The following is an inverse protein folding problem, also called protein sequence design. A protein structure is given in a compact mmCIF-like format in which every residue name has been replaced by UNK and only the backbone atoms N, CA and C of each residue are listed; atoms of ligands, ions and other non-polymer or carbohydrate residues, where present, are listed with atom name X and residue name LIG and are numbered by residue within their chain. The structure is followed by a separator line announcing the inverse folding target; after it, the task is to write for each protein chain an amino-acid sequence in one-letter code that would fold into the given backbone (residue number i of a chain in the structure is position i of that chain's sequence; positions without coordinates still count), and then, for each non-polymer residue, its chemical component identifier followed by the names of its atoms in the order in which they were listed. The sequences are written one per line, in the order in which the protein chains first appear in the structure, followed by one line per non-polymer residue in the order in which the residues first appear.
data_IF_790183836187
#
_entry.id   IF_790183836187
#
_cell.length_a   1.000
_cell.length_b   1.000
_cell.length_c   1.000
_cell.angle_alpha   90.00
_cell.angle_beta   90.00
_cell.angle_gamma   90.00
#
_symmetry.space_group_name_H-M   'P 1'
#
loop_
_entity.id
_entity.type
_entity.pdbx_description
1 polymer ?
#
# COMPACT_ATOMS: atom_id res chain seq x y z
N UNK A 1 -37.24 6.82 -6.29
CA UNK A 1 -36.20 7.57 -5.79
C UNK A 1 -34.79 7.13 -5.41
N UNK A 2 -34.76 5.78 -5.16
CA UNK A 2 -33.69 4.87 -4.89
C UNK A 2 -32.55 5.13 -6.10
N UNK A 3 -32.68 4.99 -7.34
CA UNK A 3 -31.63 5.40 -8.11
C UNK A 3 -31.38 6.25 -8.43
N UNK A 4 -31.64 7.70 -8.54
CA UNK A 4 -31.28 8.84 -8.39
C UNK A 4 -30.33 8.82 -7.01
N UNK A 5 -30.69 8.53 -5.95
CA UNK A 5 -29.44 9.15 -4.86
C UNK A 5 -28.37 8.21 -4.90
N UNK A 6 -28.35 6.98 -5.53
CA UNK A 6 -27.15 6.13 -5.65
C UNK A 6 -26.31 6.85 -6.86
N UNK A 7 -27.03 6.96 -8.05
CA UNK A 7 -26.57 7.68 -9.20
C UNK A 7 -25.56 9.41 -8.65
N UNK A 8 -26.13 9.73 -7.98
CA UNK A 8 -25.64 11.02 -7.60
C UNK A 8 -24.93 10.44 -6.59
N UNK A 9 -24.78 10.28 -5.63
CA UNK A 9 -23.97 9.77 -4.18
C UNK A 9 -22.61 9.29 -5.36
N UNK A 10 -22.83 8.18 -6.34
CA UNK A 10 -21.54 7.74 -6.84
C UNK A 10 -20.80 9.12 -8.21
N UNK A 11 -21.86 9.84 -8.87
CA UNK A 11 -21.29 11.06 -9.15
C UNK A 11 -20.55 12.05 -8.75
N UNK A 12 -21.38 11.83 -7.36
CA UNK A 12 -20.29 13.12 -6.34
C UNK A 12 -18.98 12.55 -5.69
N UNK A 13 -18.95 10.82 -5.80
CA UNK A 13 -18.06 10.89 -5.19
C UNK A 13 -16.62 10.54 -6.57
N UNK A 14 -16.94 10.83 -7.33
CA UNK A 14 -16.02 10.76 -9.11
C UNK A 14 -15.08 11.98 -9.20
N UNK A 15 -15.49 12.73 -8.06
CA UNK A 15 -14.28 13.72 -8.05
C UNK A 15 -13.06 13.56 -7.00
N UNK A 16 -13.69 12.70 -6.26
CA UNK A 16 -12.69 12.62 -4.79
C UNK A 16 -12.17 11.51 -4.39
N UNK A 17 -12.10 10.14 -5.59
CA UNK A 17 -12.54 8.45 -5.05
C UNK A 17 -11.03 8.24 -4.23
N UNK A 18 -11.48 8.60 -3.26
CA UNK A 18 -10.20 7.90 -2.02
C UNK A 18 -10.19 6.34 -2.20
N UNK A 19 -8.97 6.15 -1.84
CA UNK A 19 -8.51 4.71 -1.91
C UNK A 19 -9.06 4.08 -0.61
N UNK A 20 -10.37 4.12 -0.29
CA UNK A 20 -10.94 3.36 0.61
C UNK A 20 -12.39 2.51 0.59
N UNK A 21 -13.10 1.85 0.56
CA UNK A 21 -14.33 1.13 0.48
C UNK A 21 -15.32 2.26 1.09
N UNK A 22 -16.26 2.70 -0.20
CA UNK A 22 -17.37 3.48 0.24
C UNK A 22 -18.24 2.82 1.53
N UNK A 23 -18.03 3.13 2.78
CA UNK A 23 -18.34 2.31 3.66
C UNK A 23 -19.50 3.24 4.07
N UNK A 24 -20.01 4.26 4.16
CA UNK A 24 -21.25 5.43 4.17
C UNK A 24 -22.75 4.75 3.49
N UNK A 25 -22.51 3.88 2.48
CA UNK A 25 -23.70 3.99 1.73
C UNK A 25 -24.49 2.83 0.78
N UNK A 26 -23.83 1.95 1.22
CA UNK A 26 -23.88 0.64 0.88
C UNK A 26 -24.48 -0.54 2.17
N UNK A 27 -23.92 -0.39 3.49
CA UNK A 27 -24.50 -0.93 4.70
C UNK A 27 -25.57 -1.70 5.01
N UNK A 28 -26.05 -2.77 4.01
CA UNK A 28 -26.95 -3.75 4.75
C UNK A 28 -26.94 -3.99 6.47
N UNK A 29 -27.80 -3.24 6.85
CA UNK A 29 -28.11 -3.61 8.54
C UNK A 29 -27.55 -5.04 8.63
N UNK A 30 -26.81 -5.43 8.81
CA UNK A 30 -26.76 -7.03 9.29
C UNK A 30 -27.51 -6.47 11.20
N UNK A 31 -28.21 -7.30 11.40
CA UNK A 31 -29.14 -7.88 12.51
C UNK A 31 -27.82 -7.45 13.71
N UNK A 32 -27.03 -7.07 14.72
CA UNK A 32 -26.29 -7.16 15.32
C UNK A 32 -26.81 -8.28 16.90
N UNK A 33 -26.94 -9.90 16.23
CA UNK A 33 -26.48 -10.74 16.93
C UNK A 33 -25.80 -10.54 18.59
N UNK A 34 -26.36 -9.72 19.31
CA UNK A 34 -25.15 -10.15 20.24
C UNK A 34 -24.74 -11.35 21.25
N UNK A 35 -23.78 -12.14 21.24
CA UNK A 35 -22.76 -12.81 22.03
C UNK A 35 -21.99 -12.47 23.09
N UNK A 36 -22.41 -12.04 24.01
CA UNK A 36 -21.53 -12.38 24.78
C UNK A 36 -20.54 -13.29 25.08
N UNK A 37 -18.93 -13.47 24.69
CA UNK A 37 -18.40 -14.34 24.86
C UNK A 37 -17.27 -13.58 25.92
N UNK A 38 -17.79 -13.60 27.59
CA UNK A 38 -16.97 -13.93 28.15
C UNK A 38 -15.44 -14.39 27.79
N UNK A 39 -14.23 -14.07 27.51
CA UNK A 39 -13.02 -14.67 27.65
C UNK A 39 -12.10 -14.35 28.76
N UNK A 40 -12.30 -15.00 29.53
CA UNK A 40 -11.16 -15.57 31.02
C UNK A 40 -10.13 -15.22 30.43
N UNK A 41 -9.19 -14.40 30.29
CA UNK A 41 -7.89 -14.33 29.79
C UNK A 41 -6.58 -14.55 30.79
N UNK A 42 -6.60 -15.61 31.11
CA UNK A 42 -5.07 -15.73 32.08
C UNK A 42 -4.04 -15.71 30.82
N UNK A 43 -3.19 -14.80 31.07
CA UNK A 43 -2.21 -14.76 30.48
C UNK A 43 -0.82 -14.44 31.87
N UNK A 44 0.22 -14.53 31.40
CA UNK A 44 1.20 -14.86 33.06
C UNK A 44 1.88 -13.57 32.81
N UNK A 45 1.93 -13.13 33.97
CA UNK A 45 2.54 -12.02 34.14
C UNK A 45 4.27 -12.19 34.83
N UNK A 46 5.21 -11.40 33.42
CA UNK A 46 6.12 -12.19 33.71
C UNK A 46 7.24 -10.97 34.70
N UNK A 47 7.40 -11.62 35.63
CA UNK A 47 7.71 -10.71 36.75
C UNK A 47 9.62 -10.64 36.85
N UNK A 48 10.63 -9.39 36.63
CA UNK A 48 11.68 -9.67 35.98
C UNK A 48 12.38 -9.12 36.95
N UNK A 49 12.56 -8.56 38.26
CA UNK A 49 13.54 -8.05 39.25
C UNK A 49 14.74 -8.93 38.87
N UNK A 50 16.08 -8.22 38.19
CA UNK A 50 16.97 -8.87 38.12
C UNK A 50 18.09 -7.48 38.01
N UNK A 51 19.04 -6.96 38.84
CA UNK A 51 19.95 -6.16 39.00
C UNK A 51 21.56 -6.92 38.62
N UNK A 52 21.86 -6.35 37.52
CA UNK A 52 23.40 -7.25 37.18
C UNK A 52 24.10 -6.00 36.73
N UNK A 53 25.10 -5.63 37.62
CA UNK A 53 26.38 -4.66 36.99
C UNK A 53 27.22 -5.66 36.27
N UNK A 54 27.54 -5.14 35.35
CA UNK A 54 28.79 -5.65 34.26
C UNK A 54 30.09 -4.72 33.98
N UNK A 55 30.79 -4.60 34.31
CA UNK A 55 32.43 -4.35 33.52
C UNK A 55 32.64 -3.17 32.20
N UNK A 56 33.83 -2.33 33.11
CA UNK A 56 34.01 -1.32 33.05
C UNK A 56 34.77 -2.23 31.38
N UNK A 57 35.37 -0.65 30.48
CA UNK A 57 35.82 -1.64 29.32
C UNK A 57 36.40 -0.43 28.85
N UNK A 58 38.12 -0.17 28.52
CA UNK A 58 39.04 1.32 28.20
C UNK A 58 38.64 2.03 27.05
N UNK A 59 39.07 3.00 27.56
CA UNK A 59 39.30 4.00 26.11
C UNK A 59 40.16 3.49 25.27
N UNK A 60 40.06 3.52 23.75
CA UNK A 60 40.48 3.84 22.50
C UNK A 60 40.48 5.15 21.81
N UNK A 61 41.63 6.25 22.23
CA UNK A 61 41.42 7.57 21.16
C UNK A 61 42.03 7.45 19.98
N UNK A 62 41.62 8.88 19.50
CA UNK A 62 42.58 9.21 18.20
C UNK A 62 42.55 8.35 16.66
N UNK A 63 42.29 9.01 16.16
CA UNK A 63 42.12 8.88 14.43
C UNK A 63 41.18 9.87 13.38
N UNK A 64 41.43 10.93 13.89
CA UNK A 64 40.59 12.32 13.46
C UNK A 64 41.38 12.04 11.50
N UNK A 65 40.83 11.39 11.02
CA UNK A 65 40.47 11.27 8.97
C UNK A 65 39.49 12.16 8.81
N UNK A 66 39.73 13.55 7.88
CA UNK A 66 38.88 14.06 7.29
C UNK A 66 38.43 13.54 5.69
N UNK A 67 37.93 12.80 6.03
CA UNK A 67 37.69 12.23 4.39
C UNK A 67 36.36 13.00 4.23
N UNK A 68 35.95 14.43 3.74
CA UNK A 68 35.23 14.44 3.34
C UNK A 68 33.62 13.78 2.53
N UNK A 69 33.46 12.90 3.13
CA UNK A 69 32.28 11.65 2.78
C UNK A 69 30.96 12.93 1.93
N UNK A 70 30.92 12.67 1.13
CA UNK A 70 29.86 13.16 0.11
C UNK A 70 28.68 12.88 1.20
N UNK A 71 27.82 13.53 2.23
CA UNK A 71 26.75 12.85 2.77
C UNK A 71 25.81 13.07 2.49
N UNK A 72 25.64 12.01 1.89
CA UNK A 72 24.22 11.86 1.10
C UNK A 72 22.86 12.14 2.10
N UNK A 73 22.23 12.64 1.42
CA UNK A 73 20.79 13.23 2.87
C UNK A 73 19.17 12.10 2.57
N UNK A 74 19.21 11.91 3.49
CA UNK A 74 17.69 10.77 3.51
C UNK A 74 16.82 12.02 2.95
N UNK A 75 15.76 11.73 1.74
CA UNK A 75 14.62 13.00 1.83
C UNK A 75 13.47 12.52 2.53
N UNK A 76 12.41 13.12 3.45
CA UNK A 76 11.32 12.59 4.40
C UNK A 76 10.02 13.64 3.34
N UNK A 77 9.32 12.91 2.58
CA UNK A 77 8.40 13.58 1.96
C UNK A 77 6.90 12.91 3.05
N UNK A 78 6.56 14.05 3.51
CA UNK A 78 5.00 14.23 4.44
C UNK A 78 4.09 14.56 3.46
N UNK A 79 2.56 13.40 3.62
CA UNK A 79 1.51 13.67 2.98
C UNK A 79 0.65 13.30 4.44
N UNK A 80 0.58 13.12 5.16
CA UNK A 80 0.01 12.82 6.73
C UNK A 80 0.83 11.73 7.65
N UNK A 81 0.23 11.81 9.02
CA UNK A 81 1.33 11.26 9.34
C UNK A 81 1.66 11.66 10.60
N UNK A 82 2.96 11.09 11.45
CA UNK A 82 3.68 11.85 12.45
C UNK A 82 4.96 11.73 12.09
N UNK A 83 5.74 12.64 12.29
CA UNK A 83 6.76 13.43 12.10
C UNK A 83 7.69 13.83 13.46
N UNK A 84 8.44 13.74 13.83
CA UNK A 84 9.36 14.07 15.43
C UNK A 84 9.02 15.65 15.11
N UNK A 85 9.08 16.39 16.32
CA UNK A 85 9.42 17.62 16.25
C UNK A 85 10.80 17.69 16.80
N UNK A 86 11.03 17.82 16.17
CA UNK A 86 13.24 18.14 16.63
C UNK A 86 13.69 19.77 15.87
N UNK A 87 13.61 19.95 16.45
CA UNK A 87 14.82 21.17 16.23
C UNK A 87 16.21 20.98 16.08
N UNK A 88 16.55 19.66 15.94
CA UNK A 88 17.79 19.35 15.81
C UNK A 88 18.00 18.33 14.77
N UNK A 89 18.99 19.11 14.03
CA UNK A 89 19.71 18.53 12.60
C UNK A 89 20.00 16.80 12.93
N UNK A 90 19.08 16.35 12.54
CA UNK A 90 19.55 14.82 12.24
C UNK A 90 20.12 15.27 10.89
N UNK A 91 21.49 15.03 11.01
CA UNK A 91 22.41 15.74 9.94
C UNK A 91 22.43 15.69 8.43
N UNK A 92 21.60 14.73 8.19
CA UNK A 92 21.13 14.15 7.11
C UNK A 92 20.17 14.31 7.14
N UNK A 93 18.97 14.57 7.24
CA UNK A 93 17.30 14.34 6.64
C UNK A 93 16.59 15.33 6.38
N UNK A 94 16.27 16.02 5.46
CA UNK A 94 15.42 16.97 4.66
C UNK A 94 14.01 16.53 4.60
N UNK A 95 12.80 17.63 5.02
CA UNK A 95 11.58 17.00 4.74
C UNK A 95 11.04 18.41 4.13
N UNK A 96 10.29 17.60 3.44
CA UNK A 96 9.54 18.14 2.62
C UNK A 96 8.00 17.96 2.83
N UNK A 97 7.41 18.73 3.33
CA UNK A 97 5.71 18.22 3.14
C UNK A 97 4.78 18.64 2.23
N UNK A 98 4.22 18.02 1.07
CA UNK A 98 3.17 18.03 0.21
C UNK A 98 1.81 18.06 0.75
N UNK A 99 0.84 17.34 1.90
CA UNK A 99 0.19 17.32 1.76
C UNK A 99 -0.11 16.85 3.82
N UNK A 100 -1.26 17.57 4.44
CA UNK A 100 -1.43 17.16 5.76
C UNK A 100 -3.11 16.11 5.87
N UNK A 101 -3.00 14.90 5.29
CA UNK A 101 -4.28 14.42 5.30
C UNK A 101 -4.82 13.42 6.19
N UNK A 102 -5.64 13.38 6.76
CA UNK A 102 -6.25 12.52 7.60
C UNK A 102 -6.96 11.13 6.84
N UNK A 103 -7.53 11.45 5.50
CA UNK A 103 -8.26 10.83 4.57
C UNK A 103 -7.05 9.71 3.62
N UNK A 104 -7.04 8.87 3.10
CA UNK A 104 -7.03 7.98 1.83
C UNK A 104 -6.66 8.68 0.69
N UNK A 105 -5.56 8.98 0.36
CA UNK A 105 -4.86 9.28 -0.82
C UNK A 105 -5.62 8.68 -2.00
N UNK A 106 -5.70 9.57 -2.79
CA UNK A 106 -6.32 9.22 -4.35
C UNK A 106 -5.33 9.17 -5.09
N UNK A 107 -5.55 8.82 -6.60
CA UNK A 107 -4.63 8.51 -7.23
C UNK A 107 -3.67 9.70 -8.03
N UNK A 108 -4.43 10.25 -7.91
CA UNK A 108 -3.51 11.84 -8.44
C UNK A 108 -2.99 12.33 -7.18
N UNK A 109 -3.41 12.38 -6.14
CA UNK A 109 -2.28 12.37 -5.15
C UNK A 109 -1.02 11.23 -5.13
N UNK A 110 -1.76 10.23 -5.37
CA UNK A 110 -0.37 9.48 -5.22
C UNK A 110 0.62 9.61 -6.35
N UNK A 111 -0.06 9.83 -7.73
CA UNK A 111 1.26 10.40 -8.84
C UNK A 111 1.57 11.38 -8.60
N UNK A 112 1.62 12.79 -7.97
CA UNK A 112 2.18 13.73 -7.41
C UNK A 112 3.29 13.42 -6.61
N UNK A 113 3.12 12.44 -5.46
CA UNK A 113 4.39 12.09 -4.76
C UNK A 113 4.99 10.95 -5.33
N UNK A 114 5.08 10.05 -6.47
CA UNK A 114 5.62 9.40 -6.84
C UNK A 114 6.73 10.51 -7.82
N UNK A 115 6.57 11.65 -8.61
CA UNK A 115 6.64 12.75 -9.11
C UNK A 115 8.01 13.03 -8.28
N UNK A 116 7.54 13.36 -7.24
CA UNK A 116 8.63 14.20 -5.93
C UNK A 116 9.51 12.85 -5.24
N UNK A 117 8.93 11.89 -4.95
CA UNK A 117 9.84 10.58 -4.68
C UNK A 117 11.00 10.42 -6.14
N UNK A 118 10.19 10.31 -6.92
CA UNK A 118 11.32 9.74 -8.49
C UNK A 118 12.31 10.94 -9.22
N UNK A 119 12.24 12.40 -8.69
CA UNK A 119 13.15 13.47 -8.29
C UNK A 119 14.07 13.03 -7.29
N UNK A 120 13.41 12.79 -5.83
CA UNK A 120 14.35 12.28 -4.79
C UNK A 120 15.99 11.07 -5.38
N UNK A 121 15.37 10.07 -5.29
CA UNK A 121 16.05 8.75 -6.06
C UNK A 121 16.86 8.95 -7.01
N UNK A 122 16.45 9.88 -7.98
CA UNK A 122 17.56 10.00 -8.57
C UNK A 122 18.76 11.31 -8.56
N UNK A 123 18.36 12.09 -7.80
CA UNK A 123 19.59 12.48 -7.57
C UNK A 123 20.33 11.91 -6.50
N UNK A 124 21.63 11.71 -7.48
CA UNK A 124 22.76 11.46 -6.55
C UNK A 124 23.60 11.57 -5.18
N UNK A 125 23.18 12.74 -4.83
CA UNK A 125 23.20 13.24 -3.13
C UNK A 125 22.30 12.67 -2.52
N UNK A 126 21.12 11.78 -3.12
CA UNK A 126 19.84 10.91 -1.89
C UNK A 126 20.30 9.87 -1.88
N UNK A 127 20.26 9.35 -0.50
CA UNK A 127 20.81 7.91 0.31
C UNK A 127 18.98 7.00 -0.15
N UNK A 128 17.90 7.85 -0.54
CA UNK A 128 16.63 7.10 -0.50
C UNK A 128 15.33 8.06 -0.10
N UNK A 129 14.35 7.66 0.16
CA UNK A 129 13.53 8.44 -0.26
C UNK A 129 12.43 7.72 1.59
N UNK A 130 11.70 8.56 2.08
CA UNK A 130 10.74 8.04 3.30
C UNK A 130 9.87 8.80 2.85
N UNK A 131 8.60 8.07 3.05
CA UNK A 131 7.46 8.52 2.76
C UNK A 131 6.44 8.72 3.92
N UNK A 132 6.02 9.55 4.58
CA UNK A 132 5.34 9.57 5.90
C UNK A 132 3.60 9.81 5.21
N UNK A 133 3.08 8.94 5.75
CA UNK A 133 1.72 8.85 5.65
C UNK A 133 0.51 8.68 7.04
N UNK A 134 -1.08 8.96 6.14
CA UNK A 134 -1.75 8.26 7.38
C UNK A 134 -1.89 7.10 7.07
N UNK A 135 -2.64 6.19 8.23
CA UNK A 135 -3.00 4.79 8.39
C UNK A 135 -3.80 4.13 7.12
N UNK A 136 -4.72 5.41 6.80
CA UNK A 136 -5.58 4.47 5.63
C UNK A 136 -4.76 4.18 4.01
N UNK A 137 -3.69 5.64 4.29
CA UNK A 137 -3.32 5.52 2.79
C UNK A 137 -2.10 4.72 2.74
N UNK A 138 -1.61 3.72 4.04
CA UNK A 138 0.07 3.19 4.15
C UNK A 138 0.06 2.07 2.54
N UNK A 139 -1.26 1.17 2.62
CA UNK A 139 -0.82 0.16 2.32
C UNK A 139 -0.89 0.57 0.70
N UNK A 140 -2.09 1.91 0.36
CA UNK A 140 -2.13 1.96 -0.97
C UNK A 140 -0.79 2.52 -1.87
N UNK A 141 -0.45 3.64 -0.70
CA UNK A 141 0.82 4.15 -1.10
C UNK A 141 2.36 3.29 -1.10
N UNK A 142 2.12 2.32 -0.41
CA UNK A 142 2.88 1.22 -1.02
C UNK A 142 3.07 0.44 -1.66
N UNK A 143 1.51 0.25 -1.90
CA UNK A 143 1.74 -0.64 -3.19
C UNK A 143 1.67 0.03 -4.19
N UNK A 144 1.10 0.97 -4.64
CA UNK A 144 1.49 2.19 -5.67
C UNK A 144 2.77 2.21 -5.99
N UNK A 145 3.94 3.10 -5.21
CA UNK A 145 5.27 2.66 -5.18
C UNK A 145 6.05 1.32 -5.98
N UNK A 146 5.34 -0.03 -5.17
CA UNK A 146 6.14 -1.57 -5.54
C UNK A 146 5.88 -1.38 -6.93
N UNK A 147 4.53 -0.78 -7.43
CA UNK A 147 4.40 -1.35 -9.29
C UNK A 147 5.13 0.00 -9.69
N UNK A 148 5.27 1.02 -9.54
CA UNK A 148 6.10 1.97 -9.76
C UNK A 148 7.57 2.39 -10.09
N UNK A 149 8.39 1.72 -8.84
CA UNK A 149 9.45 1.68 -8.81
C UNK A 149 10.22 0.57 -8.95
N UNK A 150 11.15 1.14 -10.04
CA UNK A 150 12.16 -0.18 -9.82
C UNK A 150 14.10 0.22 -9.74
N UNK A 151 14.03 0.67 -8.18
CA UNK A 151 15.25 1.13 -7.99
C UNK A 151 15.89 0.52 -6.85
N UNK A 152 17.17 1.10 -6.66
CA UNK A 152 18.21 -0.15 -5.54
C UNK A 152 17.91 0.56 -3.99
N UNK A 153 17.96 2.17 -4.45
CA UNK A 153 17.82 2.59 -3.56
C UNK A 153 16.67 2.39 -2.63
N UNK A 154 16.87 2.77 -0.94
CA UNK A 154 15.67 2.40 -0.26
C UNK A 154 14.32 3.39 -0.27
N UNK A 155 13.17 3.14 -0.69
CA UNK A 155 11.97 4.03 -0.25
C UNK A 155 11.34 2.72 0.62
N UNK A 156 11.04 3.75 1.74
CA UNK A 156 10.70 3.61 3.04
C UNK A 156 8.84 4.31 3.08
N UNK A 157 7.83 3.51 3.25
CA UNK A 157 6.33 3.74 3.38
C UNK A 157 5.87 3.75 5.03
N UNK A 158 5.71 4.69 5.76
CA UNK A 158 5.60 4.87 6.78
C UNK A 158 4.48 5.92 7.74
N UNK A 159 3.82 5.37 8.36
CA UNK A 159 2.76 6.36 9.57
C UNK A 159 3.80 6.94 10.74
N UNK A 160 4.48 6.76 10.77
CA UNK A 160 5.97 7.29 11.92
C UNK A 160 7.67 7.31 11.03
N UNK A 161 7.52 8.52 10.59
CA UNK A 161 9.04 8.76 10.26
C UNK A 161 10.29 8.02 11.06
N UNK A 162 10.47 8.01 12.45
CA UNK A 162 11.07 7.98 13.31
C UNK A 162 11.28 6.11 13.32
N UNK A 163 10.32 5.30 12.48
CA UNK A 163 10.28 3.99 12.32
C UNK A 163 11.28 3.93 11.17
N UNK A 164 10.80 4.88 9.99
CA UNK A 164 11.38 4.58 9.10
C UNK A 164 13.00 5.09 8.76
N UNK A 165 13.17 5.62 9.13
CA UNK A 165 14.86 6.79 9.37
C UNK A 165 15.76 4.89 9.65
N UNK A 166 15.92 4.35 10.48
CA UNK A 166 16.54 3.60 10.89
C UNK A 166 16.24 2.36 9.26
N UNK A 167 15.36 1.98 9.29
CA UNK A 167 14.85 0.85 7.89
C UNK A 167 15.64 1.70 6.33
N UNK A 168 15.54 2.82 6.37
CA UNK A 168 16.00 3.14 5.46
C UNK A 168 17.95 3.53 5.13
N UNK A 169 18.25 3.93 6.19
CA UNK A 169 19.88 3.86 6.70
C UNK A 169 20.55 2.91 6.32
N UNK A 170 19.44 1.49 6.71
CA UNK A 170 20.25 0.21 6.71
C UNK A 170 20.46 -0.48 5.61
N UNK A 171 21.48 -1.15 5.35
CA UNK A 171 22.00 -1.46 4.38
C UNK A 171 21.84 -2.44 3.47
N UNK A 172 20.65 -3.29 4.68
CA UNK A 172 19.85 -4.45 4.26
C UNK A 172 19.22 -4.28 3.60
N UNK A 173 18.46 -3.05 3.50
CA UNK A 173 16.95 -2.49 2.88
C UNK A 173 17.42 -2.42 1.26
N UNK A 174 18.55 -2.08 0.79
CA UNK A 174 19.21 -2.33 -1.03
C UNK A 174 18.42 -3.83 -1.49
N UNK A 175 17.82 -3.16 -2.84
CA UNK A 175 17.18 -4.53 -3.83
C UNK A 175 15.78 -4.82 -2.69
N UNK A 176 15.19 -4.79 -1.82
CA UNK A 176 13.87 -5.10 -1.39
C UNK A 176 12.90 -4.64 -1.82
N UNK A 177 13.16 -3.61 -3.27
CA UNK A 177 11.89 -2.92 -3.39
C UNK A 177 11.47 -1.69 -2.78
N UNK A 178 9.86 -1.38 -2.56
CA UNK A 178 9.68 -0.83 -1.63
C UNK A 178 9.39 -1.39 -0.76
N UNK A 179 9.44 -0.94 0.21
CA UNK A 179 9.30 -1.47 1.87
C UNK A 179 8.00 -0.64 2.72
N UNK A 180 7.71 -0.86 3.64
CA UNK A 180 6.41 0.12 4.20
C UNK A 180 6.71 -0.30 5.98
N UNK A 181 6.52 0.40 6.61
CA UNK A 181 6.90 0.10 8.59
C UNK A 181 5.71 1.03 8.97
N UNK A 182 5.02 -0.22 10.04
CA UNK A 182 4.25 -0.01 10.39
C UNK A 182 3.91 0.14 11.78
N UNK A 183 2.94 0.77 12.55
CA UNK A 183 2.97 0.96 14.10
C UNK A 183 3.45 0.20 15.14
N UNK A 184 3.52 -1.21 14.60
CA UNK A 184 4.25 -2.25 15.37
C UNK A 184 5.78 -2.56 15.21
N UNK A 185 6.28 -1.65 14.31
CA UNK A 185 8.03 -1.81 13.94
C UNK A 185 7.82 -2.92 13.59
N UNK A 186 7.06 -3.41 12.99
CA UNK A 186 7.35 -4.63 11.95
C UNK A 186 7.47 -3.67 10.32
N UNK A 187 8.83 -4.29 9.59
CA UNK A 187 8.96 -4.05 8.20
C UNK A 187 8.02 -4.84 7.40
N UNK A 188 7.67 -4.35 6.46
CA UNK A 188 6.94 -5.06 4.78
C UNK A 188 7.57 -4.66 3.51
N UNK A 189 7.50 -6.03 2.81
CA UNK A 189 7.36 -5.30 1.43
C UNK A 189 6.25 -4.78 0.95
N UNK A 190 6.36 -3.16 0.39
CA UNK A 190 5.42 -2.50 -0.30
C UNK A 190 4.06 -3.49 -0.56
N UNK A 191 4.72 -4.75 -1.53
CA UNK A 191 3.52 -5.35 -1.85
C UNK A 191 2.33 -6.58 -1.16
N UNK A 192 2.91 -6.21 -0.07
CA UNK A 192 2.59 -7.27 1.52
C UNK A 192 2.19 -6.36 2.67
N UNK A 193 2.08 -4.88 2.45
CA UNK A 193 1.44 -4.21 3.14
C UNK A 193 0.53 -4.55 3.85
N UNK A 194 -0.03 -4.84 5.04
CA UNK A 194 -1.25 -5.17 5.48
C UNK A 194 -2.34 -3.66 5.56
N UNK A 195 -3.60 -4.12 5.26
CA UNK A 195 -4.78 -2.49 5.38
C UNK A 195 -4.29 -2.31 6.62
N UNK A 196 -4.23 -3.00 7.58
CA UNK A 196 -4.12 -2.12 9.09
C UNK A 196 -2.86 -3.36 9.81
N UNK A 197 -2.40 -2.43 11.33
CA UNK A 197 -1.42 -2.96 12.24
C UNK A 197 -1.91 -4.25 12.85
N UNK A 198 -3.36 -4.22 13.22
CA UNK A 198 -3.71 -5.47 13.58
C UNK A 198 -4.33 -6.59 12.81
N UNK A 199 -4.29 -6.36 11.47
CA UNK A 199 -4.47 -7.45 10.46
C UNK A 199 -3.82 -8.71 10.57
N UNK A 200 -4.28 -9.52 11.68
CA UNK A 200 -3.21 -10.95 11.22
C UNK A 200 -3.47 -11.77 10.61
N UNK A 201 -2.17 -11.59 9.78
CA UNK A 201 -2.00 -12.39 8.59
C UNK A 201 -2.69 -12.09 7.54
N UNK A 202 -2.54 -10.31 7.42
CA UNK A 202 -2.89 -9.73 5.85
C UNK A 202 -1.86 -9.15 5.35
N UNK A 203 -0.52 -9.69 5.76
CA UNK A 203 0.77 -9.44 5.46
C UNK A 203 2.01 -10.32 5.65
N UNK A 204 3.40 -10.33 5.68
CA UNK A 204 4.76 -11.38 5.55
C UNK A 204 5.35 -10.06 5.99
N UNK A 205 6.00 -9.66 6.89
CA UNK A 205 7.19 -9.20 7.84
C UNK A 205 8.18 -9.73 6.71
N UNK A 206 9.29 -8.74 6.52
CA UNK A 206 10.28 -9.06 5.98
C UNK A 206 11.93 -8.62 7.05
N UNK A 207 11.41 -7.57 8.13
CA UNK A 207 12.05 -7.23 9.10
C UNK A 207 11.36 -6.55 10.74
N UNK A 208 11.79 -6.41 11.51
CA UNK A 208 11.45 -5.81 12.65
C UNK A 208 12.60 -4.75 12.68
N UNK A 209 12.23 -3.40 13.44
CA UNK A 209 12.90 -2.52 14.26
C UNK A 209 12.75 -2.82 15.42
N UNK A 210 13.89 -2.75 16.20
CA UNK A 210 13.91 -2.97 17.95
C UNK A 210 13.58 -1.79 18.63
N UNK A 211 14.15 -1.95 19.56
CA UNK A 211 14.14 -0.84 21.23
C UNK A 211 15.44 0.26 20.53
N UNK A 212 16.34 -0.12 19.83
CA UNK A 212 17.75 0.04 19.89
C UNK A 212 17.51 0.98 18.22
N UNK A 213 16.79 1.26 17.88
CA UNK A 213 16.61 1.34 16.43
C UNK A 213 17.98 0.68 15.21
N UNK A 214 17.76 -0.40 15.67
CA UNK A 214 18.58 -1.54 14.93
C UNK A 214 17.12 -2.54 13.87
N UNK A 215 17.54 -2.94 12.68
CA UNK A 215 16.88 -3.27 11.68
C UNK A 215 17.10 -4.93 11.70
N UNK A 216 16.10 -5.79 12.27
CA UNK A 216 16.55 -7.18 12.31
C UNK A 216 15.52 -7.57 10.84
N UNK A 217 16.74 -8.38 9.59
CA UNK A 217 16.16 -8.94 8.98
C UNK A 217 15.58 -10.68 8.73
N UNK A 218 14.44 -10.55 8.74
CA UNK A 218 14.19 -11.97 8.36
C UNK A 218 14.41 -13.14 7.20
N UNK A 219 14.74 -12.19 6.04
CA UNK A 219 14.94 -13.21 4.96
C UNK A 219 16.24 -12.55 4.11
N UNK A 220 16.24 -12.91 3.27
CA UNK A 220 17.54 -12.40 2.05
C UNK A 220 16.85 -11.13 1.58
N UNK A 221 17.63 -10.11 1.16
CA UNK A 221 17.03 -8.99 0.37
C UNK A 221 16.11 -9.60 -1.16
N UNK A 222 15.35 -9.77 -1.36
CA UNK A 222 14.18 -10.17 -2.74
C UNK A 222 13.33 -9.48 -2.66
N UNK A 223 12.56 -9.01 -3.91
CA UNK A 223 11.25 -8.40 -4.08
C UNK A 223 10.29 -9.80 -5.05
N UNK A 224 8.90 -9.20 -4.52
CA UNK A 224 7.57 -10.50 -4.80
C UNK A 224 7.78 -10.38 -6.58
N UNK A 225 7.66 -11.89 -6.79
CA UNK A 225 7.18 -11.98 -8.46
C UNK A 225 6.83 -11.01 -9.06
N UNK A 226 5.10 -10.55 -8.52
CA UNK A 226 4.59 -9.30 -9.71
C UNK A 226 5.83 -8.13 -9.95
N UNK A 227 6.50 -7.43 -8.90
CA UNK A 227 7.47 -6.32 -9.07
C UNK A 227 9.21 -6.78 -9.51
N UNK A 228 9.12 -8.24 -9.51
CA UNK A 228 10.60 -8.69 -9.79
C UNK A 228 10.76 -8.02 -11.28
N UNK A 229 12.28 -7.94 -11.43
CA UNK A 229 12.78 -7.12 -12.71
C UNK A 229 12.13 -8.30 -14.26
N UNK A 230 12.24 -9.59 -13.71
CA UNK A 230 11.55 -10.40 -14.11
C UNK A 230 10.10 -10.33 -14.84
N UNK A 231 9.51 -9.72 -14.21
CA UNK A 231 7.81 -9.74 -13.88
C UNK A 231 7.21 -9.27 -15.62
N UNK A 232 5.70 -9.87 -15.37
CA UNK A 232 4.90 -9.24 -16.75
C UNK A 232 4.98 -7.80 -16.86
N UNK A 233 4.61 -6.73 -15.64
CA UNK A 233 4.73 -5.64 -15.37
C UNK A 233 5.38 -4.99 -16.12
N UNK A 234 7.02 -5.21 -15.12
CA UNK A 234 8.06 -4.59 -15.89
C UNK A 234 8.46 -5.21 -17.29
N UNK A 235 8.50 -6.08 -18.31
CA UNK A 235 8.96 -6.62 -19.28
C UNK A 235 7.97 -6.10 -20.52
N UNK A 236 6.55 -6.34 -19.97
CA UNK A 236 5.69 -6.26 -21.04
C UNK A 236 4.84 -4.71 -21.04
N UNK A 237 4.83 -4.14 -19.58
CA UNK A 237 3.88 -3.23 -19.29
C UNK A 237 5.14 -2.21 -18.65
N UNK A 238 5.79 -1.23 -19.60
CA UNK A 238 7.12 -0.67 -19.21
C UNK A 238 6.24 0.71 -19.07
N UNK A 239 5.20 0.93 -19.67
CA UNK A 239 4.41 2.75 -18.82
C UNK A 239 4.10 2.31 -17.36
N UNK A 240 4.00 1.77 -16.74
CA UNK A 240 3.67 1.56 -15.26
C UNK A 240 4.62 2.09 -14.49
N UNK A 241 5.76 2.36 -14.94
CA UNK A 241 6.92 2.32 -14.09
C UNK A 241 7.21 4.17 -14.29
N UNK A 242 6.17 4.48 -14.81
CA UNK A 242 6.71 6.17 -15.26
C UNK A 242 5.85 6.77 -14.04
N UNK A 243 6.26 7.61 -13.00
CA UNK A 243 6.34 8.29 -12.11
C UNK A 243 4.93 9.63 -12.45
N UNK A 244 5.28 9.82 -13.31
CA UNK A 244 4.26 11.33 -13.68
C UNK A 244 2.86 11.17 -13.90
N UNK A 245 2.48 9.52 -14.65
CA UNK A 245 1.06 9.49 -14.41
C UNK A 245 0.35 10.30 -16.17
N UNK A 246 -0.26 9.67 -17.00
CA UNK A 246 -0.41 10.51 -18.24
C UNK A 246 -1.78 10.28 -17.88
N UNK A 247 -2.36 11.38 -17.81
CA UNK A 247 -3.77 12.03 -17.74
C UNK A 247 -4.74 12.48 -18.51
N UNK A 248 -4.63 11.89 -20.17
CA UNK A 248 -4.91 12.42 -20.79
C UNK A 248 -6.53 12.40 -21.26
N UNK A 249 -7.46 11.80 -20.68
CA UNK A 249 -8.46 12.09 -20.14
C UNK A 249 -8.99 11.81 -18.63
N UNK A 250 -8.20 12.58 -17.89
CA UNK A 250 -8.79 12.41 -16.59
C UNK A 250 -8.46 11.77 -15.54
N UNK A 251 -8.24 11.87 -14.39
CA UNK A 251 -8.20 10.42 -13.43
C UNK A 251 -8.86 9.25 -13.27
N UNK A 252 -8.36 8.15 -13.47
CA UNK A 252 -9.30 7.43 -13.56
C UNK A 252 -9.95 6.92 -12.22
N UNK A 253 -11.85 6.61 -12.72
CA UNK A 253 -12.13 6.57 -11.22
C UNK A 253 -12.48 4.81 -11.50
N UNK A 254 -11.90 4.12 -10.63
CA UNK A 254 -11.92 2.50 -10.56
C UNK A 254 -12.70 2.58 -8.82
N UNK A 255 -14.36 2.79 -8.49
CA UNK A 255 -14.98 2.21 -7.18
C UNK A 255 -14.56 0.82 -7.11
N UNK A 256 -14.42 0.90 -5.42
CA UNK A 256 -14.76 -0.55 -4.94
C UNK A 256 -16.16 -0.59 -4.39
N UNK A 257 -17.04 -1.40 -5.03
CA UNK A 257 -18.33 -1.86 -4.73
C UNK A 257 -17.85 -3.13 -4.14
N UNK A 258 -18.97 -3.44 -2.61
CA UNK A 258 -19.13 -4.37 -2.36
C UNK A 258 -20.28 -5.83 -2.60
N UNK A 259 -19.72 -6.72 -2.78
CA UNK A 259 -20.84 -8.00 -3.66
C UNK A 259 -22.17 -7.32 -2.74
N UNK A 260 -23.29 -7.88 -3.80
CA UNK A 260 -24.70 -7.38 -3.44
C UNK A 260 -25.34 -7.28 -4.79
N UNK A 261 -26.79 -7.55 -4.86
CA UNK A 261 -27.31 -8.34 -5.59
C UNK A 261 -27.39 -6.86 -6.83
N UNK A 262 -26.49 -5.89 -7.32
CA UNK A 262 -26.50 -5.11 -8.15
C UNK A 262 -26.84 -5.75 -9.42
N UNK A 263 -28.01 -5.37 -10.04
CA UNK A 263 -28.47 -5.65 -11.79
C UNK A 263 -26.72 -5.44 -12.45
N UNK A 264 -26.72 -5.94 -13.82
CA UNK A 264 -25.88 -5.52 -14.67
C UNK A 264 -26.12 -4.37 -15.33
N UNK A 265 -27.49 -3.92 -15.48
CA UNK A 265 -27.80 -2.98 -16.06
C UNK A 265 -27.35 -1.59 -15.43
N UNK A 266 -27.25 -1.58 -14.03
CA UNK A 266 -26.69 -0.58 -13.01
C UNK A 266 -25.29 -0.49 -13.71
N UNK A 267 -24.31 -1.50 -13.40
CA UNK A 267 -22.84 -1.13 -14.04
C UNK A 267 -22.82 -0.59 -15.22
N UNK A 268 -23.18 -1.17 -16.66
CA UNK A 268 -23.35 -0.99 -18.03
C UNK A 268 -23.98 0.67 -17.95
N UNK A 269 -24.93 0.89 -16.85
CA UNK A 269 -25.25 2.52 -16.98
C UNK A 269 -24.41 3.57 -16.39
N UNK A 270 -22.87 3.09 -15.42
CA UNK A 270 -21.92 3.74 -15.64
C UNK A 270 -20.60 3.64 -16.42
N UNK A 271 -20.90 2.77 -17.31
CA UNK A 271 -19.47 2.27 -17.95
C UNK A 271 -19.10 3.48 -18.35
N UNK A 272 -19.65 4.75 -18.34
CA UNK A 272 -19.55 5.85 -19.37
C UNK A 272 -19.11 6.66 -18.43
N UNK A 273 -18.78 6.72 -17.26
CA UNK A 273 -18.17 7.28 -15.47
C UNK A 273 -17.06 6.80 -15.62
N UNK A 274 -17.03 5.67 -15.48
CA UNK A 274 -16.24 5.01 -14.70
C UNK A 274 -15.25 4.34 -15.71
N UNK A 275 -13.96 3.93 -15.24
CA UNK A 275 -12.40 2.91 -16.31
C UNK A 275 -12.96 1.77 -15.50
N UNK A 276 -13.30 1.16 -14.70
CA UNK A 276 -13.05 -0.25 -14.40
C UNK A 276 -13.68 -0.09 -12.60
N UNK A 277 -14.06 -1.49 -12.41
CA UNK A 277 -14.53 -1.79 -11.09
C UNK A 277 -13.42 -2.56 -10.22
N UNK A 278 -13.50 -2.63 -9.09
CA UNK A 278 -13.51 -3.80 -8.37
C UNK A 278 -14.53 -3.99 -7.20
N UNK A 279 -15.08 -5.29 -7.25
CA UNK A 279 -15.93 -5.93 -6.02
C UNK A 279 -15.36 -6.96 -5.08
N UNK A 280 -16.02 -6.29 -3.97
CA UNK A 280 -15.07 -7.06 -2.59
C UNK A 280 -15.87 -8.41 -2.76
N UNK A 281 -15.14 -9.57 -2.67
CA UNK A 281 -16.51 -10.93 -3.39
C UNK A 281 -17.06 -11.42 -1.88
N UNK A 282 -18.22 -11.77 -1.94
CA UNK A 282 -19.23 -12.18 -0.94
C UNK A 282 -19.09 -14.13 -0.58
N UNK A 283 -18.55 -14.55 -1.59
CA UNK A 283 -18.66 -16.34 -1.56
C UNK A 283 -17.91 -16.89 -0.67
N UNK A 284 -17.89 -18.03 -0.30
CA UNK A 284 -17.28 -18.60 0.80
C UNK A 284 -15.89 -19.30 0.17
N UNK A 285 -14.48 -18.92 0.81
CA UNK A 285 -13.85 -19.86 0.56
C UNK A 285 -13.09 -19.43 -1.11
N UNK A 286 -12.65 -18.55 -1.56
CA UNK A 286 -11.68 -18.11 -2.99
C UNK A 286 -13.19 -17.94 -3.95
N UNK A 287 -13.96 -18.63 -3.86
CA UNK A 287 -15.29 -18.13 -5.14
C UNK A 287 -16.04 -16.52 -4.36
N UNK A 288 -16.46 -16.20 -5.40
CA UNK A 288 -17.66 -15.51 -5.38
C UNK A 288 -19.42 -15.94 -5.82
N UNK A 289 -20.30 -15.42 -5.29
CA UNK A 289 -21.70 -15.68 -5.46
C UNK A 289 -22.13 -14.83 -6.32
N UNK A 290 -21.77 -13.48 -6.43
CA UNK A 290 -21.90 -12.22 -7.28
C UNK A 290 -21.86 -13.15 -9.15
N UNK A 291 -22.87 -12.14 -10.13
CA UNK A 291 -22.45 -12.65 -11.48
C UNK A 291 -22.46 -11.13 -11.97
N UNK A 292 -21.70 -10.08 -11.61
CA UNK A 292 -21.48 -8.92 -11.80
C UNK A 292 -20.25 -8.98 -12.77
N UNK A 293 -20.42 -9.15 -13.70
CA UNK A 293 -19.79 -8.87 -15.49
C UNK A 293 -20.22 -7.67 -16.22
N UNK A 294 -18.87 -7.17 -16.95
CA UNK A 294 -19.24 -6.62 -17.80
C UNK A 294 -18.10 -6.49 -19.16
N UNK A 295 -18.59 -6.57 -19.99
CA UNK A 295 -18.08 -6.57 -21.48
C UNK A 295 -17.45 -5.12 -21.61
N UNK A 296 -18.23 -3.90 -21.07
CA UNK A 296 -17.79 -2.66 -21.45
C UNK A 296 -16.50 -2.16 -20.54
N UNK A 297 -16.32 -2.33 -19.13
CA UNK A 297 -15.32 -2.12 -17.92
C UNK A 297 -14.70 -3.45 -17.45
N UNK A 298 -13.55 -3.22 -17.19
CA UNK A 298 -12.88 -4.05 -16.89
C UNK A 298 -13.73 -4.60 -15.30
N UNK A 299 -13.96 -5.50 -14.87
CA UNK A 299 -14.39 -6.37 -13.08
C UNK A 299 -13.51 -6.89 -12.78
N UNK A 300 -13.16 -6.46 -11.18
CA UNK A 300 -11.95 -7.11 -10.74
C UNK A 300 -12.38 -7.68 -9.34
N UNK A 301 -12.30 -9.03 -8.96
CA UNK A 301 -12.98 -9.32 -7.70
C UNK A 301 -11.75 -9.52 -7.00
N UNK A 302 -11.91 -8.95 -5.25
CA UNK A 302 -10.88 -8.94 -4.59
C UNK A 302 -11.19 -9.45 -3.28
N UNK A 303 -10.99 -10.62 -2.66
CA UNK A 303 -11.51 -10.68 -0.99
C UNK A 303 -10.94 -9.68 -0.33
N UNK A 304 -11.87 -9.35 0.87
CA UNK A 304 -11.38 -8.62 1.87
C UNK A 304 -11.25 -9.02 3.28
N UNK A 305 -11.71 -10.20 3.45
CA UNK A 305 -11.11 -10.97 4.86
C UNK A 305 -10.15 -11.00 4.89
N UNK A 306 -9.55 -11.86 6.32
CA UNK A 306 -8.52 -11.56 7.07
C UNK A 306 -8.17 -13.22 7.49
N UNK A 307 -7.22 -13.99 7.02
CA UNK A 307 -6.42 -13.19 6.10
C UNK A 307 -6.84 -13.57 4.77
N UNK A 308 -6.27 -13.24 3.62
CA UNK A 308 -6.97 -12.57 2.22
C UNK A 308 -6.47 -14.34 1.45
N UNK A 309 -8.24 -14.34 1.05
CA UNK A 309 -8.11 -15.34 0.58
C UNK A 309 -7.48 -15.06 -1.58
N UNK A 310 -6.57 -16.56 -1.87
CA UNK A 310 -6.43 -16.34 -3.50
C UNK A 310 -8.21 -16.34 -4.00
N UNK A 311 -8.12 -15.06 -4.98
CA UNK A 311 -8.92 -15.68 -6.06
C UNK A 311 -8.69 -15.70 -7.26
N UNK A 312 -8.96 -16.93 -7.97
CA UNK A 312 -8.02 -17.49 -8.95
C UNK A 312 -9.52 -16.93 -10.39
N UNK A 313 -8.79 -17.01 -11.80
CA UNK A 313 -10.21 -16.74 -12.87
C UNK A 313 -11.09 -17.46 -12.64
N UNK A 314 -10.99 -18.71 -12.22
CA UNK A 314 -12.13 -19.71 -12.43
C UNK A 314 -13.34 -19.31 -11.24
N UNK A 315 -12.68 -18.39 -10.43
CA UNK A 315 -13.39 -18.31 -9.66
C UNK A 315 -14.39 -17.34 -9.35
N UNK A 316 -14.32 -16.30 -10.27
CA UNK A 316 -14.85 -14.94 -10.73
C UNK A 316 -16.18 -15.60 -12.21
N UNK A 317 -17.15 -14.57 -12.41
CA UNK A 317 -18.04 -15.00 -13.39
C UNK A 317 -16.77 -14.58 -15.17
N UNK A 318 -17.64 -15.28 -15.81
CA UNK A 318 -17.31 -14.57 -17.19
C UNK A 318 -17.09 -13.24 -17.65
N UNK A 319 -15.80 -12.82 -18.12
CA UNK A 319 -15.42 -11.50 -18.15
C UNK A 319 -14.85 -10.50 -16.93
N UNK A 320 -15.10 -11.38 -15.60
CA UNK A 320 -14.01 -10.91 -15.09
C UNK A 320 -12.80 -11.20 -14.93
N UNK A 321 -11.97 -10.65 -13.74
CA UNK A 321 -10.30 -11.04 -13.39
C UNK A 321 -10.54 -11.26 -11.38
N UNK A 322 -9.99 -12.47 -11.25
CA UNK A 322 -9.61 -12.73 -10.14
C UNK A 322 -8.15 -11.44 -9.89
N UNK A 323 -8.12 -10.90 -8.66
CA UNK A 323 -7.28 -10.19 -8.27
C UNK A 323 -6.32 -10.97 -7.70
N UNK A 324 -5.91 -12.33 -7.35
CA UNK A 324 -5.02 -13.35 -6.81
C UNK A 324 -5.33 -13.05 -5.15
N UNK A 325 -4.15 -12.79 -4.77
CA UNK A 325 -3.75 -12.18 -3.61
C UNK A 325 -3.72 -10.69 -3.08
N UNK A 326 -4.19 -9.64 -4.07
CA UNK A 326 -4.42 -8.28 -3.93
C UNK A 326 -5.69 -8.31 -2.52
N UNK A 327 -5.71 -7.44 -1.92
CA UNK A 327 -6.85 -6.64 -1.24
C UNK A 327 -7.65 -5.82 -2.06
N UNK A 328 -8.86 -5.46 -1.79
CA UNK A 328 -9.44 -4.69 -2.42
C UNK A 328 -8.51 -3.23 -3.32
N UNK A 329 -8.21 -2.49 -1.75
CA UNK A 329 -7.54 -1.29 -2.47
C UNK A 329 -6.69 -1.80 -3.58
N UNK A 330 -5.32 -2.82 -3.08
CA UNK A 330 -4.23 -2.98 -3.65
C UNK A 330 -5.15 -3.17 -5.23
N UNK A 331 -6.09 -4.27 -5.62
CA UNK A 331 -6.50 -4.27 -6.92
C UNK A 331 -6.91 -2.92 -7.35
N UNK A 332 -8.06 -2.20 -6.81
CA UNK A 332 -8.25 -0.48 -7.31
C UNK A 332 -7.01 0.27 -7.77
N UNK A 333 -6.09 -0.07 -6.86
CA UNK A 333 -4.30 0.84 -7.08
C UNK A 333 -3.94 0.14 -8.79
N UNK A 334 -3.71 -0.86 -9.10
CA UNK A 334 -3.46 -1.76 -10.17
C UNK A 334 -4.45 -1.46 -11.17
N UNK A 335 -6.06 -1.40 -11.24
CA UNK A 335 -6.59 -1.26 -11.76
C UNK A 335 -6.53 0.37 -12.26
N UNK A 336 -6.28 1.23 -11.39
CA UNK A 336 -6.72 2.53 -12.02
C UNK A 336 -5.14 3.04 -13.10
N UNK A 337 -3.99 2.08 -11.96
CA UNK A 337 -2.43 2.34 -13.12
C UNK A 337 -2.83 1.38 -14.42
N UNK A 338 -3.00 0.52 -14.52
CA UNK A 338 -3.78 0.03 -15.60
C UNK A 338 -4.53 1.19 -16.41
N UNK A 339 -5.22 1.56 -15.91
CA UNK A 339 -6.74 2.61 -16.84
C UNK A 339 -5.54 3.69 -16.95
N UNK A 340 -4.72 3.99 -16.07
CA UNK A 340 -4.09 5.51 -16.99
C UNK A 340 -2.91 5.06 -17.69
N UNK A 341 -2.75 3.74 -17.87
CA UNK A 341 -1.86 3.54 -18.80
C UNK A 341 -2.41 2.70 -19.90
N UNK A 342 -3.56 2.86 -19.93
CA UNK A 342 -4.85 2.25 -21.79
C UNK A 342 -4.08 1.19 -21.34
N UNK A 343 -4.19 -0.08 -20.59
CA UNK A 343 -4.74 -1.40 -20.29
C UNK A 343 -5.85 -1.73 -19.61
N UNK A 344 -6.64 -2.04 -20.59
CA UNK A 344 -8.31 -1.93 -20.08
C UNK A 344 -8.37 -3.34 -20.74
N UNK A 345 -7.70 -4.16 -21.83
CA UNK A 345 -8.28 -5.44 -22.35
C UNK A 345 -8.33 -6.35 -21.27
N UNK A 346 -9.80 -7.60 -21.40
CA UNK A 346 -9.85 -8.72 -19.60
C UNK A 346 -8.51 -9.51 -20.28
N UNK A 347 -7.81 -10.00 -21.30
CA UNK A 347 -6.14 -10.48 -21.41
C UNK A 347 -5.14 -10.33 -20.77
N UNK A 348 -5.08 -8.67 -21.27
CA UNK A 348 -4.05 -7.94 -20.15
C UNK A 348 -3.95 -7.87 -19.02
N UNK A 349 -5.42 -7.85 -18.60
CA UNK A 349 -5.53 -7.66 -16.93
C UNK A 349 -5.11 -8.90 -16.51
N UNK A 350 -5.70 -10.07 -16.95
CA UNK A 350 -5.61 -11.11 -16.80
C UNK A 350 -3.92 -11.74 -16.95
N UNK A 351 -3.13 -10.97 -17.27
CA UNK A 351 -1.55 -11.02 -17.37
C UNK A 351 -0.69 -10.65 -15.98
N UNK A 352 -1.62 -9.18 -15.93
CA UNK A 352 -0.77 -8.35 -14.25
C UNK A 352 -1.37 -8.50 -13.36
N UNK A 353 -2.37 -9.45 -13.20
CA UNK A 353 -3.06 -9.79 -11.87
C UNK A 353 -2.75 -11.18 -11.47
N UNK A 354 -2.25 -11.26 -10.20
CA UNK A 354 -1.35 -12.12 -9.90
C UNK A 354 -2.34 -13.34 -9.70
#
# INVERSE_FOLDING_TARGET
MKFQVALSALLACSSAVIASPIDSLFKYKSTKTAHSRDINSTLPVWNTTSNTTYANGTNGTNGTSNTSSNNSELQIIVTGGQVPITNSSLTHTNYTRLYNSSSALNITQLYNIARVVNETIQDKSSSGAIVVTNAKSLEAVSFFFSILFDTNKPIVVTEDSAYAIPVANDKGAAKRGVLSVTSDKLVYSGVFTPASTFSYGAGLPVAIVDDQDQVEWFFDASRPTLISSSSVIRKEYNNFTTPFGIFENGAPIVPIVYDGGYSSSLIDSLSSAVQGLVVVSSGSSNSTSSSIASDIIPVVYAEASTPLNFIDKQDVPENAVGAGYLSPVKAQILLSIAAVNGVTSKSALQDIFP
#
